data_IF_561302399528
#
_entry.id   IF_561302399528
#
_cell.length_a   1.000
_cell.length_b   1.000
_cell.length_c   1.000
_cell.angle_alpha   90.00
_cell.angle_beta   90.00
_cell.angle_gamma   90.00
#
_symmetry.space_group_name_H-M   'P 1'
#
loop_
_entity.id
_entity.type
_entity.pdbx_description
1 polymer ?
#
# COMPACT_ATOMS: atom_id res chain seq x y z
N UNK A 1 1.19 61.45 -23.97
CA UNK A 1 2.64 60.57 -24.06
C UNK A 1 1.92 60.52 -22.54
N UNK A 2 1.15 58.62 -22.66
CA UNK A 2 0.78 58.17 -21.50
C UNK A 2 1.32 56.80 -22.16
N UNK A 3 2.34 56.48 -21.50
CA UNK A 3 2.69 54.19 -21.90
C UNK A 3 1.37 54.21 -21.05
N UNK A 4 0.82 53.18 -21.37
CA UNK A 4 0.01 52.04 -20.74
C UNK A 4 1.21 50.95 -20.26
N UNK A 5 1.38 50.82 -18.80
CA UNK A 5 1.97 49.94 -18.17
C UNK A 5 1.69 48.46 -18.65
N UNK A 6 2.11 47.96 -19.69
CA UNK A 6 1.87 46.14 -20.19
C UNK A 6 1.91 45.96 -18.36
N UNK A 7 0.78 45.43 -17.93
CA UNK A 7 0.63 44.48 -16.58
C UNK A 7 1.40 43.13 -17.05
N UNK A 8 2.60 42.79 -16.67
CA UNK A 8 2.74 41.33 -16.10
C UNK A 8 2.17 40.51 -15.41
N UNK A 9 1.21 39.36 -16.62
CA UNK A 9 0.57 38.81 -16.09
C UNK A 9 1.40 37.70 -15.19
N UNK A 10 1.40 37.61 -14.11
CA UNK A 10 1.71 36.95 -12.94
C UNK A 10 2.01 35.41 -13.46
N UNK A 11 3.03 34.63 -13.28
CA UNK A 11 3.68 33.82 -14.37
C UNK A 11 2.95 32.42 -13.08
N UNK A 12 1.82 31.47 -13.53
CA UNK A 12 0.91 30.72 -13.22
C UNK A 12 1.63 29.93 -12.29
N UNK A 13 1.57 30.02 -11.09
CA UNK A 13 2.42 29.30 -9.78
C UNK A 13 2.25 27.56 -10.05
N UNK A 14 2.90 26.71 -10.41
CA UNK A 14 2.55 25.34 -10.87
C UNK A 14 1.46 24.69 -9.61
N UNK A 15 0.43 24.88 -10.27
CA UNK A 15 -0.95 23.98 -9.65
C UNK A 15 -0.03 22.83 -8.81
N UNK A 16 -0.36 22.98 -7.28
CA UNK A 16 -0.21 21.59 -6.46
C UNK A 16 -0.51 20.29 -7.00
N UNK A 17 0.43 19.61 -7.16
CA UNK A 17 0.04 17.86 -7.70
C UNK A 17 -0.45 17.42 -6.69
N UNK A 18 -1.94 17.59 -6.86
CA UNK A 18 -3.11 16.67 -6.12
C UNK A 18 -3.11 15.00 -6.26
N UNK A 19 -2.76 14.66 -4.55
CA UNK A 19 -2.77 13.08 -4.26
C UNK A 19 -4.20 12.51 -5.73
N UNK A 20 -3.70 11.30 -5.93
CA UNK A 20 -4.55 10.42 -6.40
C UNK A 20 -6.19 10.01 -5.70
N UNK A 21 -6.73 10.33 -6.16
CA UNK A 21 -8.06 10.13 -5.35
C UNK A 21 -8.78 11.32 -4.84
N UNK A 22 -8.08 12.66 -4.50
CA UNK A 22 -8.64 14.19 -4.24
C UNK A 22 -8.59 14.64 -4.96
N UNK A 23 -9.88 15.66 -4.68
CA UNK A 23 -10.46 17.17 -5.22
C UNK A 23 -9.63 18.21 -4.66
N UNK A 24 -9.90 19.37 -6.22
CA UNK A 24 -9.05 20.58 -5.40
C UNK A 24 -9.83 21.28 -4.12
N UNK A 25 -10.69 20.45 -3.78
CA UNK A 25 -10.59 21.39 -2.40
C UNK A 25 -9.96 20.38 -0.85
N UNK A 26 -9.33 19.31 -1.61
CA UNK A 26 -8.81 18.58 -1.05
C UNK A 26 -8.99 17.54 -0.13
N UNK A 27 -10.56 17.41 -0.70
CA UNK A 27 -11.24 16.17 0.11
C UNK A 27 -10.59 14.94 -0.94
N UNK A 28 -11.58 13.72 -0.39
CA UNK A 28 -11.79 12.74 -1.51
C UNK A 28 -13.04 12.93 -2.53
N UNK A 29 -12.36 12.90 -3.42
CA UNK A 29 -13.29 12.65 -4.79
C UNK A 29 -14.53 11.29 -4.33
N UNK A 30 -15.33 11.24 -4.80
CA UNK A 30 -16.51 9.92 -4.76
C UNK A 30 -15.69 8.68 -5.48
N UNK A 31 -14.59 8.58 -6.04
CA UNK A 31 -14.16 7.57 -6.48
C UNK A 31 -12.55 7.06 -5.98
N UNK A 32 -12.38 8.43 -5.54
CA UNK A 32 -11.26 8.51 -4.46
C UNK A 32 -11.07 7.36 -3.17
N UNK A 33 -12.24 8.09 -2.10
CA UNK A 33 -13.20 7.34 -1.48
C UNK A 33 -13.71 5.69 -1.49
N UNK A 34 -14.19 5.61 -2.97
CA UNK A 34 -14.55 4.18 -2.98
C UNK A 34 -12.94 3.38 -3.34
N UNK A 35 -12.34 3.47 -3.84
CA UNK A 35 -11.21 3.30 -4.18
C UNK A 35 -10.27 3.18 -2.54
N UNK A 36 -10.00 3.77 -2.17
CA UNK A 36 -9.35 4.09 -0.59
C UNK A 36 -10.35 2.85 0.09
N UNK A 37 -11.67 2.70 0.32
CA UNK A 37 -12.59 1.86 0.81
C UNK A 37 -12.28 0.49 0.97
N UNK A 38 -12.42 0.12 -0.61
CA UNK A 38 -11.88 -0.86 -1.06
C UNK A 38 -11.12 -2.11 -0.40
N UNK A 39 -9.34 -0.95 -1.15
CA UNK A 39 -8.36 -1.11 -0.72
C UNK A 39 -8.22 -1.17 0.84
N UNK A 40 -8.76 -0.82 1.28
CA UNK A 40 -9.29 -0.82 3.16
C UNK A 40 -9.34 -2.04 3.55
N UNK A 41 -10.31 -2.41 3.09
CA UNK A 41 -11.34 -3.77 3.30
C UNK A 41 -10.38 -4.81 2.67
N UNK A 42 -9.98 -5.06 1.37
CA UNK A 42 -9.09 -5.84 0.97
C UNK A 42 -7.59 -5.92 1.99
N UNK A 43 -7.38 -5.29 2.41
CA UNK A 43 -6.17 -5.31 3.53
C UNK A 43 -6.23 -5.85 4.50
N UNK A 44 -7.56 -5.58 5.05
CA UNK A 44 -7.72 -5.78 6.42
C UNK A 44 -8.66 -7.33 6.32
N UNK A 45 -9.18 -7.73 5.39
CA UNK A 45 -9.52 -9.52 5.04
C UNK A 45 -8.65 -10.07 4.62
N UNK A 46 -7.16 -9.59 3.68
CA UNK A 46 -6.11 -10.09 3.41
C UNK A 46 -4.71 -10.47 4.48
N UNK A 47 -4.61 -9.76 5.24
CA UNK A 47 -3.67 -9.16 6.24
C UNK A 47 -3.84 -9.87 7.44
N UNK A 48 -5.27 -9.68 7.78
CA UNK A 48 -5.22 -9.70 9.67
C UNK A 48 -5.55 -11.14 9.57
N UNK A 49 -6.02 -11.93 8.85
CA UNK A 49 -6.21 -13.74 9.13
C UNK A 49 -4.79 -14.23 8.81
N UNK A 50 -4.12 -13.60 7.60
CA UNK A 50 -2.82 -14.26 7.53
C UNK A 50 -1.63 -13.92 9.12
N UNK A 51 -1.70 -12.52 9.57
CA UNK A 51 -1.01 -12.21 10.80
C UNK A 51 -1.48 -13.36 11.54
N UNK A 52 -2.64 -13.53 12.32
CA UNK A 52 -3.08 -14.22 13.10
C UNK A 52 -2.34 -16.13 12.36
N UNK A 53 -2.54 -16.45 11.62
CA UNK A 53 -1.85 -17.60 11.25
C UNK A 53 -0.39 -17.64 11.05
N UNK A 54 0.48 -16.39 10.55
CA UNK A 54 1.94 -16.88 11.10
C UNK A 54 2.35 -16.37 12.39
N UNK A 55 1.31 -15.79 13.64
CA UNK A 55 1.63 -15.84 14.73
C UNK A 55 1.41 -17.09 15.46
N UNK A 56 0.19 -18.05 15.08
CA UNK A 56 -0.19 -19.49 15.45
C UNK A 56 1.43 -20.21 14.96
N UNK A 57 1.84 -20.71 13.86
CA UNK A 57 2.61 -21.26 13.32
C UNK A 57 3.66 -20.95 13.64
N UNK A 58 4.22 -19.65 14.18
CA UNK A 58 5.67 -19.31 15.39
C UNK A 58 5.39 -20.04 16.67
N UNK A 59 3.88 -19.71 17.25
CA UNK A 59 4.10 -20.06 18.35
C UNK A 59 3.88 -22.00 18.30
N UNK A 60 3.69 -22.73 17.12
CA UNK A 60 3.95 -23.70 17.26
C UNK A 60 5.19 -24.27 16.78
N UNK A 61 5.85 -23.50 16.32
CA UNK A 61 7.15 -23.74 15.98
C UNK A 61 7.76 -24.07 17.26
N UNK A 62 7.89 -22.99 18.27
CA UNK A 62 8.55 -23.25 19.47
C UNK A 62 8.35 -24.08 20.29
N UNK A 63 7.20 -24.92 20.30
CA UNK A 63 7.17 -26.23 21.03
C UNK A 63 7.45 -27.38 20.62
N UNK A 64 7.91 -27.25 19.36
CA UNK A 64 8.83 -28.35 18.14
C UNK A 64 10.44 -28.47 17.99
N UNK A 65 11.33 -27.23 18.52
CA UNK A 65 12.26 -27.05 18.74
C UNK A 65 13.43 -28.42 19.01
N UNK A 66 12.68 -28.42 20.34
CA UNK A 66 13.60 -29.52 20.90
C UNK A 66 13.02 -31.04 20.89
N UNK A 67 12.12 -31.18 19.69
CA UNK A 67 11.39 -32.78 19.23
C UNK A 67 12.08 -32.61 17.67
N UNK A 68 11.72 -31.62 16.76
CA UNK A 68 11.72 -31.85 15.19
C UNK A 68 12.53 -29.89 14.98
N UNK A 69 13.88 -29.85 14.97
CA UNK A 69 14.14 -28.66 14.73
C UNK A 69 13.79 -28.73 13.13
N UNK A 70 13.72 -29.86 12.45
CA UNK A 70 13.10 -29.48 10.58
C UNK A 70 12.19 -28.82 10.69
N UNK A 71 11.19 -29.61 11.45
CA UNK A 71 9.77 -29.24 11.32
C UNK A 71 9.49 -28.09 11.32
N UNK A 72 10.43 -27.49 12.75
CA UNK A 72 9.73 -25.98 13.20
C UNK A 72 10.39 -25.06 12.76
N UNK A 73 11.86 -25.19 11.74
CA UNK A 73 12.21 -24.42 10.62
C UNK A 73 10.76 -24.41 9.37
N UNK A 74 10.39 -25.49 9.07
CA UNK A 74 9.02 -25.31 8.02
C UNK A 74 8.20 -24.26 8.63
N UNK A 75 7.90 -24.60 9.70
CA UNK A 75 6.70 -23.78 10.60
C UNK A 75 7.46 -22.31 10.78
N UNK A 76 7.96 -21.58 11.02
CA UNK A 76 9.10 -20.40 10.75
C UNK A 76 9.41 -19.42 9.07
N UNK A 77 9.42 -21.06 8.63
CA UNK A 77 9.22 -20.40 7.43
C UNK A 77 7.66 -19.78 6.89
N UNK A 78 6.79 -20.66 7.37
CA UNK A 78 5.66 -20.44 6.61
C UNK A 78 5.05 -19.58 7.60
N UNK A 79 5.25 -18.92 9.22
CA UNK A 79 4.83 -17.92 9.75
C UNK A 79 5.26 -16.73 8.81
N UNK A 80 6.63 -16.29 8.62
CA UNK A 80 7.70 -15.56 7.10
C UNK A 80 6.53 -15.91 6.24
N UNK A 81 6.02 -16.72 5.44
CA UNK A 81 5.50 -16.41 4.25
C UNK A 81 4.15 -16.11 4.42
N UNK A 82 3.65 -15.91 5.56
CA UNK A 82 1.92 -15.59 5.94
C UNK A 82 2.48 -14.07 5.80
N UNK A 83 3.18 -13.51 6.19
CA UNK A 83 3.30 -11.71 6.14
C UNK A 83 4.03 -11.15 5.08
N UNK A 84 5.07 -11.77 4.06
CA UNK A 84 5.87 -11.66 3.46
C UNK A 84 5.47 -11.61 1.96
N UNK A 85 4.66 -12.79 1.68
CA UNK A 85 3.80 -13.00 0.06
C UNK A 85 3.05 -12.19 -0.02
N UNK A 86 2.14 -11.59 0.92
CA UNK A 86 1.10 -10.80 0.89
C UNK A 86 1.73 -8.94 0.22
N UNK A 87 2.81 -8.51 1.12
CA UNK A 87 3.57 -7.61 0.71
C UNK A 87 3.89 -7.56 -0.35
N UNK A 88 4.87 -8.57 -1.02
CA UNK A 88 5.49 -8.94 -2.53
C UNK A 88 4.58 -8.61 -3.67
N UNK A 89 3.35 -9.56 -3.33
CA UNK A 89 2.03 -9.09 -4.32
C UNK A 89 1.69 -7.41 -4.35
N UNK A 90 1.98 -7.17 -2.95
CA UNK A 90 1.67 -5.81 -3.39
C UNK A 90 2.32 -4.20 -3.71
N UNK A 91 3.88 -5.22 -3.97
CA UNK A 91 4.59 -4.42 -4.32
C UNK A 91 5.05 -4.08 -6.03
N UNK A 92 4.55 -5.94 -5.92
CA UNK A 92 4.37 -6.04 -7.81
C UNK A 92 3.45 -5.46 -8.37
N UNK A 93 2.43 -5.49 -8.18
CA UNK A 93 1.21 -4.78 -8.60
C UNK A 93 1.09 -3.53 -8.67
N UNK A 94 1.86 -2.51 -7.59
CA UNK A 94 2.55 -1.32 -7.54
C UNK A 94 2.95 -0.79 -9.00
N UNK A 95 4.03 -2.02 -8.99
CA UNK A 95 5.47 -1.12 -10.01
C UNK A 95 4.61 -1.99 -11.52
N UNK A 96 3.72 -2.78 -11.18
CA UNK A 96 3.05 -2.79 -13.03
C UNK A 96 2.25 -1.79 -13.56
N UNK A 97 1.26 -1.58 -12.54
CA UNK A 97 0.41 0.09 -12.65
C UNK A 97 1.51 0.71 -12.81
N UNK A 98 2.83 1.07 -12.51
CA UNK A 98 3.50 2.53 -12.56
C UNK A 98 4.08 1.68 -13.83
N UNK A 99 4.29 0.43 -15.01
CA UNK A 99 4.93 0.58 -15.74
C UNK A 99 4.09 0.90 -17.20
N UNK A 100 2.47 0.63 -16.76
CA UNK A 100 1.21 0.74 -17.24
C UNK A 100 0.75 1.78 -17.79
N UNK A 101 1.27 2.76 -16.65
CA UNK A 101 1.12 4.55 -16.66
C UNK A 101 2.09 5.35 -17.59
N UNK A 102 3.26 4.64 -17.44
CA UNK A 102 4.46 5.06 -18.46
C UNK A 102 4.54 5.05 -19.31
#
# INVERSE_FOLDING_TARGET
MTEAVSGAVPASAPAPRLAFGIGPDGTYTRFGQVAAFVLGLLTTFAFLPLVVVGALLYTRAETRFGQDPARARTLVNWSWLSITAPVLVAVVAVAALAVLKG
#
